data_IF_893378484672
#
_entry.id   IF_893378484672
#
_cell.length_a   1.000
_cell.length_b   1.000
_cell.length_c   1.000
_cell.angle_alpha   90.00
_cell.angle_beta   90.00
_cell.angle_gamma   90.00
#
_symmetry.space_group_name_H-M   'P 1'
#
loop_
_entity.id
_entity.type
_entity.pdbx_description
1 polymer ?
#
# COMPACT_ATOMS: atom_id res chain seq x y z
N UNK A 1 54.72 -63.50 31.10
CA UNK A 1 55.84 -62.24 31.41
C UNK A 1 55.66 -60.50 30.89
N UNK A 2 55.35 -60.05 31.49
CA UNK A 2 55.72 -58.74 31.73
C UNK A 2 57.04 -58.09 30.85
N UNK A 3 57.19 -56.84 30.12
CA UNK A 3 56.77 -55.58 30.46
C UNK A 3 57.22 -55.05 28.88
N UNK A 4 56.20 -53.78 29.01
CA UNK A 4 56.54 -52.16 28.41
C UNK A 4 58.20 -51.94 27.98
N UNK A 5 58.09 -50.86 26.98
CA UNK A 5 58.73 -49.87 26.80
C UNK A 5 57.78 -48.81 26.55
N UNK A 6 58.03 -47.78 27.04
CA UNK A 6 57.80 -46.09 26.86
C UNK A 6 58.16 -45.32 26.57
N UNK A 7 57.42 -44.50 25.52
CA UNK A 7 57.93 -43.03 24.77
C UNK A 7 57.24 -41.97 25.34
N UNK A 8 57.86 -41.15 26.10
CA UNK A 8 57.67 -40.15 27.14
C UNK A 8 57.14 -38.47 25.82
N UNK A 9 55.80 -38.50 25.97
CA UNK A 9 55.79 -37.31 25.01
C UNK A 9 55.82 -35.79 25.89
N UNK A 10 56.62 -35.24 25.45
CA UNK A 10 57.07 -33.60 25.72
C UNK A 10 56.09 -32.64 25.63
N UNK A 11 54.82 -32.49 26.36
CA UNK A 11 54.17 -31.22 26.56
C UNK A 11 55.06 -30.04 26.16
N UNK A 12 54.88 -29.48 25.08
CA UNK A 12 54.86 -27.94 25.28
C UNK A 12 53.67 -27.27 25.72
N UNK A 13 53.80 -26.41 26.94
CA UNK A 13 52.95 -25.48 27.94
C UNK A 13 52.89 -24.24 26.83
N UNK A 14 52.17 -24.11 25.64
CA UNK A 14 51.98 -22.36 25.13
C UNK A 14 50.85 -21.44 26.03
N UNK A 15 51.31 -20.45 26.68
CA UNK A 15 50.26 -19.89 27.29
C UNK A 15 49.69 -19.12 26.86
N UNK A 16 48.14 -19.46 25.70
CA UNK A 16 47.17 -18.04 25.31
C UNK A 16 46.72 -17.26 26.15
N UNK A 17 47.37 -16.42 25.83
CA UNK A 17 46.31 -14.94 26.39
C UNK A 17 45.07 -15.06 25.67
N UNK A 18 44.03 -15.09 26.41
CA UNK A 18 42.97 -14.86 26.59
C UNK A 18 42.32 -13.16 26.28
N UNK A 19 42.73 -12.74 25.26
CA UNK A 19 42.16 -11.17 25.06
C UNK A 19 40.60 -11.38 25.35
N UNK A 20 39.96 -11.12 26.27
CA UNK A 20 38.51 -10.97 26.70
C UNK A 20 38.07 -9.51 25.84
N UNK A 21 36.92 -9.83 25.02
CA UNK A 21 36.28 -9.06 24.46
C UNK A 21 34.75 -8.87 25.15
N UNK A 22 35.39 -7.95 26.14
CA UNK A 22 34.04 -7.34 26.30
C UNK A 22 33.22 -7.50 25.13
N UNK A 23 32.08 -7.74 24.95
CA UNK A 23 30.82 -7.75 23.86
C UNK A 23 30.13 -6.24 24.52
N UNK A 24 30.41 -5.10 24.35
CA UNK A 24 29.08 -3.78 24.15
C UNK A 24 28.23 -4.57 23.61
N UNK A 25 27.67 -4.74 24.79
CA UNK A 25 25.71 -4.82 24.22
C UNK A 25 25.51 -3.69 23.39
N UNK A 26 25.35 -3.78 22.12
CA UNK A 26 24.85 -2.98 21.07
C UNK A 26 24.15 -2.06 22.15
N UNK A 27 23.53 -0.40 22.02
CA UNK A 27 22.67 -0.07 22.79
C UNK A 27 21.14 -0.31 22.14
N UNK A 28 20.17 -0.92 22.84
CA UNK A 28 18.69 -1.21 23.19
C UNK A 28 18.81 -0.29 22.27
N UNK A 29 18.02 0.00 20.91
CA UNK A 29 16.90 0.42 20.50
C UNK A 29 15.85 0.81 20.79
N UNK A 30 15.89 1.61 21.86
CA UNK A 30 14.29 1.65 22.54
C UNK A 30 13.23 1.89 20.69
N UNK A 31 12.58 0.98 21.19
CA UNK A 31 11.54 0.76 19.97
C UNK A 31 10.48 2.24 20.25
N UNK A 32 10.73 2.93 18.87
CA UNK A 32 10.43 4.18 19.25
C UNK A 32 8.46 4.04 19.75
N UNK A 33 7.96 4.80 21.32
CA UNK A 33 7.25 4.77 21.59
C UNK A 33 6.08 5.37 20.68
N UNK A 34 4.98 4.62 20.21
CA UNK A 34 3.92 5.04 19.87
C UNK A 34 3.28 6.48 19.85
N UNK A 35 3.25 6.91 18.93
CA UNK A 35 2.39 8.69 18.86
C UNK A 35 1.39 8.43 18.45
N UNK A 36 0.46 8.92 19.18
CA UNK A 36 -1.51 8.49 18.55
C UNK A 36 -1.39 9.81 17.55
N UNK A 37 -0.86 11.29 17.69
CA UNK A 37 -0.83 12.00 16.88
C UNK A 37 -0.21 11.95 15.32
N UNK A 38 0.82 11.10 15.15
CA UNK A 38 1.28 11.18 14.24
C UNK A 38 1.79 9.42 13.71
N UNK A 39 0.84 8.74 13.67
CA UNK A 39 1.38 7.25 13.70
C UNK A 39 2.26 7.23 12.48
N UNK A 40 3.20 6.15 12.71
CA UNK A 40 3.83 5.69 11.59
C UNK A 40 2.96 4.69 10.68
N UNK A 41 2.73 5.12 9.33
CA UNK A 41 1.90 4.02 8.27
C UNK A 41 2.59 4.38 7.24
N UNK A 42 2.36 3.25 5.74
CA UNK A 42 2.63 3.36 4.68
C UNK A 42 2.03 2.90 4.06
N UNK A 43 0.98 3.03 3.06
CA UNK A 43 0.20 2.85 1.73
C UNK A 43 -1.32 3.23 3.05
N UNK A 44 -2.05 4.48 3.43
CA UNK A 44 -2.80 3.96 4.33
C UNK A 44 -4.11 4.24 3.40
N UNK A 45 -5.54 3.79 3.73
CA UNK A 45 -6.77 3.86 3.56
C UNK A 45 -7.71 4.17 4.60
N UNK A 46 -8.77 5.00 4.38
CA UNK A 46 -9.31 5.24 5.19
C UNK A 46 -11.09 5.03 5.12
N UNK A 47 -11.50 4.47 6.03
CA UNK A 47 -13.30 4.23 5.97
C UNK A 47 -13.95 5.02 7.20
N UNK A 48 -15.43 5.31 7.40
CA UNK A 48 -15.84 6.25 8.76
C UNK A 48 -17.65 5.18 8.64
N UNK A 49 -17.26 4.66 9.91
CA UNK A 49 -18.57 3.94 10.30
C UNK A 49 -18.97 4.45 11.54
N UNK A 50 -20.55 4.92 11.43
CA UNK A 50 -21.23 5.99 12.29
C UNK A 50 -19.78 7.35 12.33
N UNK A 51 -19.80 7.46 13.95
CA UNK A 51 -18.72 8.57 14.12
C UNK A 51 -17.58 8.09 14.20
N UNK A 52 -17.33 7.07 13.71
CA UNK A 52 -15.48 6.45 13.70
C UNK A 52 -14.99 6.28 12.48
N UNK A 53 -13.63 7.28 12.45
CA UNK A 53 -13.02 6.44 11.42
C UNK A 53 -12.13 5.72 11.28
N UNK A 54 -11.57 4.74 10.84
CA UNK A 54 -10.88 3.33 10.53
C UNK A 54 -9.88 3.96 9.66
N UNK A 55 -8.45 3.35 10.06
CA UNK A 55 -7.37 3.70 9.19
C UNK A 55 -6.71 2.80 8.43
N UNK A 56 -6.58 1.79 7.18
CA UNK A 56 -5.94 0.85 7.22
C UNK A 56 -4.55 0.77 6.71
N UNK A 57 -3.37 0.26 6.50
CA UNK A 57 -2.27 0.42 6.26
C UNK A 57 -1.52 -0.59 5.81
N UNK A 58 -0.48 -0.93 5.24
CA UNK A 58 0.38 -1.99 5.20
C UNK A 58 0.84 -2.35 6.30
N UNK A 59 0.94 -3.96 6.80
CA UNK A 59 1.85 -4.17 8.21
C UNK A 59 1.47 -5.45 8.14
N UNK A 60 1.30 -5.93 9.38
CA UNK A 60 1.21 -7.31 9.90
C UNK A 60 -0.31 -7.59 9.63
N UNK A 61 -0.74 -7.94 8.99
CA UNK A 61 -2.02 -8.83 8.59
C UNK A 61 -2.93 -7.74 8.49
N UNK A 62 -2.01 -6.09 7.81
CA UNK A 62 -3.08 -5.13 7.88
C UNK A 62 -3.04 -4.79 9.15
N UNK A 63 -2.45 -3.67 9.48
CA UNK A 63 -2.21 -2.62 10.57
C UNK A 63 -3.62 -1.94 10.58
N UNK A 64 -4.48 -1.95 11.65
CA UNK A 64 -5.62 -1.06 11.64
C UNK A 64 -5.28 0.12 13.12
N UNK A 65 -6.31 1.07 12.82
CA UNK A 65 -6.09 2.49 13.69
C UNK A 65 -7.84 3.12 13.79
N UNK A 66 -8.45 3.34 14.77
CA UNK A 66 -9.48 4.58 14.94
C UNK A 66 -9.44 5.51 15.43
N UNK A 67 -10.20 6.62 14.87
CA UNK A 67 -10.12 7.88 15.32
C UNK A 67 -11.72 8.34 15.52
N UNK A 68 -11.86 9.56 16.27
CA UNK A 68 -13.09 10.06 16.08
C UNK A 68 -13.08 11.74 15.86
N UNK A 69 -12.08 11.65 15.53
CA UNK A 69 -11.53 13.58 14.95
C UNK A 69 -10.25 13.64 14.29
N UNK A 70 -9.92 12.32 13.43
CA UNK A 70 -9.04 12.34 12.35
C UNK A 70 -7.48 13.27 13.15
N UNK A 71 -7.63 13.11 14.31
CA UNK A 71 -5.97 13.31 14.96
C UNK A 71 -5.25 12.85 15.94
N UNK A 72 -6.41 12.03 16.94
CA UNK A 72 -5.70 10.77 18.00
C UNK A 72 -6.06 9.78 17.17
N UNK A 73 -5.45 9.01 17.16
CA UNK A 73 -5.31 7.50 16.60
C UNK A 73 -4.81 6.70 17.69
N UNK A 74 -5.78 5.47 17.79
CA UNK A 74 -5.84 4.32 18.74
C UNK A 74 -5.79 3.47 17.76
N UNK A 75 -4.52 2.47 18.21
CA UNK A 75 -4.13 1.01 17.80
C UNK A 75 -5.22 0.02 17.81
N UNK A 76 -5.86 -0.38 16.43
CA UNK A 76 -6.41 -1.72 16.62
C UNK A 76 -5.71 -3.03 16.08
N UNK A 77 -6.71 -4.09 16.31
CA UNK A 77 -5.57 -5.66 16.10
C UNK A 77 -5.97 -5.93 14.30
N UNK A 78 -4.96 -6.79 13.83
CA UNK A 78 -4.65 -6.61 12.94
C UNK A 78 -6.33 -7.59 11.77
N UNK A 79 -6.91 -6.90 11.07
CA UNK A 79 -7.64 -7.62 10.25
C UNK A 79 -7.28 -9.06 9.78
N UNK A 80 -6.72 -9.61 9.34
CA UNK A 80 -5.82 -11.28 9.10
C UNK A 80 -4.42 -11.19 10.27
N UNK A 81 -5.22 -11.79 11.42
CA UNK A 81 -4.31 -12.35 12.30
C UNK A 81 -2.84 -13.38 11.79
N UNK A 82 -3.71 -13.79 10.73
CA UNK A 82 -2.81 -14.81 10.05
C UNK A 82 -3.09 -15.17 8.83
N UNK A 83 -1.77 -15.69 7.92
CA UNK A 83 -2.00 -15.59 6.96
C UNK A 83 -2.68 -16.88 6.14
N UNK A 84 -3.79 -16.15 5.27
CA UNK A 84 -4.09 -17.19 4.38
C UNK A 84 -3.44 -18.02 3.47
N UNK A 85 -4.36 -19.24 3.92
CA UNK A 85 -3.23 -20.72 3.28
C UNK A 85 -3.23 -20.72 2.09
N UNK A 86 -4.49 -19.87 1.08
CA UNK A 86 -4.38 -19.72 -0.54
C UNK A 86 -3.10 -19.24 -0.31
N UNK A 87 -2.21 -18.00 0.30
CA UNK A 87 -1.58 -16.70 -0.13
C UNK A 87 0.00 -18.18 0.11
N UNK A 88 0.02 -18.78 0.91
CA UNK A 88 1.09 -19.58 1.20
C UNK A 88 1.38 -20.44 0.08
N UNK A 89 0.41 -20.96 -0.61
CA UNK A 89 0.44 -21.89 -1.72
C UNK A 89 0.71 -21.46 -3.05
N UNK A 90 0.01 -19.62 -3.04
CA UNK A 90 0.16 -19.28 -4.40
C UNK A 90 1.83 -18.75 -4.20
N UNK A 91 2.13 -17.89 -3.49
CA UNK A 91 3.33 -17.46 -3.09
C UNK A 91 4.46 -18.50 -2.29
N UNK A 92 5.24 -19.52 -2.37
CA UNK A 92 5.99 -20.10 -1.12
C UNK A 92 7.05 -19.16 -0.57
N UNK A 93 6.86 -19.05 0.95
CA UNK A 93 7.72 -18.05 1.91
C UNK A 93 7.25 -16.85 2.14
N UNK A 94 5.76 -16.42 1.33
CA UNK A 94 5.11 -15.28 1.61
C UNK A 94 5.07 -15.05 3.34
N UNK A 95 4.83 -13.75 4.45
CA UNK A 95 4.86 -14.02 5.50
C UNK A 95 3.37 -13.06 5.63
N UNK A 96 3.12 -12.74 6.86
CA UNK A 96 1.49 -12.05 6.71
C UNK A 96 2.16 -10.93 6.99
N UNK A 97 2.95 -9.82 6.19
CA UNK A 97 3.27 -8.57 6.03
C UNK A 97 2.21 -8.26 4.68
N UNK A 98 1.43 -7.95 4.49
CA UNK A 98 0.25 -7.49 3.96
C UNK A 98 0.26 -5.69 3.38
N UNK A 99 -0.01 -5.61 1.82
CA UNK A 99 0.09 -4.67 1.64
C UNK A 99 -0.87 -3.63 0.94
N UNK A 100 -0.53 -1.91 1.06
CA UNK A 100 -1.84 -1.61 0.16
C UNK A 100 -2.95 -1.92 0.06
N UNK A 101 -3.94 -1.80 1.15
CA UNK A 101 -5.07 -2.14 1.46
C UNK A 101 -6.10 -1.35 0.79
N UNK A 102 -7.03 -1.44 0.26
CA UNK A 102 -8.51 -0.56 0.16
C UNK A 102 -9.60 -0.95 0.83
N UNK A 103 -10.38 0.14 1.21
CA UNK A 103 -11.37 -0.42 1.67
C UNK A 103 -12.73 0.56 1.33
N UNK A 104 -13.92 -0.23 0.94
CA UNK A 104 -15.19 -0.04 0.45
C UNK A 104 -16.33 -0.70 1.09
N UNK A 105 -17.45 0.42 1.58
CA UNK A 105 -18.55 -0.39 1.86
C UNK A 105 -19.87 -0.59 0.32
N UNK A 106 -20.42 -1.49 0.52
CA UNK A 106 -20.84 -1.91 -0.61
C UNK A 106 -21.74 -3.29 -0.10
N UNK A 107 -23.45 -2.84 -0.75
CA UNK A 107 -24.17 -3.76 -0.62
C UNK A 107 -23.97 -4.59 0.99
N UNK A 108 -23.93 -3.20 2.23
CA UNK A 108 -24.18 -4.11 3.44
C UNK A 108 -23.22 -4.45 4.25
N UNK A 109 -21.89 -4.42 3.08
CA UNK A 109 -20.46 -5.01 3.99
C UNK A 109 -19.57 -4.15 3.40
N UNK A 110 -18.31 -3.98 4.64
CA UNK A 110 -17.33 -3.93 4.65
C UNK A 110 -16.65 -4.40 3.79
N UNK A 111 -16.09 -4.39 2.14
CA UNK A 111 -15.09 -5.11 1.57
C UNK A 111 -13.39 -4.48 1.61
N UNK A 112 -12.09 -5.21 1.96
CA UNK A 112 -10.67 -5.01 2.68
C UNK A 112 -10.50 -5.81 1.26
N UNK A 113 -9.67 -4.84 0.46
CA UNK A 113 -8.82 -5.77 -0.70
C UNK A 113 -7.20 -5.31 -0.20
N UNK A 114 -6.45 -6.27 -0.23
CA UNK A 114 -5.00 -6.40 0.18
C UNK A 114 -4.13 -7.22 -0.75
N UNK A 115 -2.76 -6.77 -0.54
CA UNK A 115 -1.25 -7.27 -2.04
C UNK A 115 -0.40 -8.23 -0.65
N UNK A 116 -0.22 -9.41 -1.34
CA UNK A 116 0.92 -10.01 -0.72
C UNK A 116 1.81 -10.10 -2.08
N UNK A 117 3.28 -9.64 -1.97
CA UNK A 117 4.14 -9.56 -2.83
C UNK A 117 5.22 -9.66 -2.13
N UNK A 118 6.44 -9.66 -3.33
CA UNK A 118 7.61 -9.79 -2.83
C UNK A 118 8.40 -8.92 -3.71
N UNK A 119 9.21 -7.82 -2.61
CA UNK A 119 10.25 -6.36 -3.24
C UNK A 119 10.25 -7.20 -4.84
N UNK A 120 10.49 -5.52 -5.45
CA UNK A 120 11.16 -5.80 -6.70
C UNK A 120 10.79 -7.13 -7.29
N UNK A 121 9.97 -7.69 -7.00
CA UNK A 121 9.03 -8.60 -8.23
C UNK A 121 7.83 -8.75 -8.52
N UNK A 122 6.93 -9.36 -9.58
CA UNK A 122 5.98 -9.32 -9.85
C UNK A 122 5.18 -10.73 -9.82
N UNK A 123 5.92 -11.32 -8.79
CA UNK A 123 5.16 -13.01 -8.25
C UNK A 123 4.18 -12.35 -6.73
N UNK A 124 3.18 -11.98 -7.33
CA UNK A 124 2.37 -11.23 -6.06
C UNK A 124 0.66 -11.92 -6.55
N UNK A 125 -0.17 -11.12 -5.46
CA UNK A 125 -1.36 -11.54 -5.15
C UNK A 125 -2.61 -10.35 -4.92
N UNK A 126 -3.73 -9.88 -5.00
CA UNK A 126 -4.30 -9.26 -4.52
C UNK A 126 -5.88 -10.44 -4.10
N UNK A 127 -5.82 -10.21 -2.50
CA UNK A 127 -7.29 -10.86 -2.01
C UNK A 127 -8.12 -10.40 -1.68
N UNK A 128 -9.10 -10.37 -1.20
CA UNK A 128 -10.18 -9.78 -0.70
C UNK A 128 -10.46 -10.32 0.53
N UNK A 129 -10.99 -9.59 1.74
CA UNK A 129 -11.77 -9.95 2.68
C UNK A 129 -13.37 -8.45 3.01
N UNK A 130 -13.99 -9.60 3.84
CA UNK A 130 -15.21 -8.53 4.41
C UNK A 130 -15.63 -8.36 5.54
N UNK A 131 -15.62 -7.43 6.05
CA UNK A 131 -16.46 -7.32 7.74
C UNK A 131 -18.05 -6.90 7.68
N UNK A 132 -19.27 -7.44 8.18
CA UNK A 132 -20.17 -6.81 8.45
C UNK A 132 -19.92 -5.36 9.14
N UNK A 133 -19.19 -4.97 10.04
CA UNK A 133 -18.69 -3.98 10.59
C UNK A 133 -17.47 -3.79 11.00
N UNK A 134 -16.57 -2.16 11.08
CA UNK A 134 -15.48 -2.23 11.18
C UNK A 134 -15.25 -1.62 12.79
N UNK A 135 -16.47 -1.61 14.10
CA UNK A 135 -16.30 -1.67 14.84
C UNK A 135 -15.90 -2.82 15.80
N UNK A 136 -14.71 -2.75 16.62
CA UNK A 136 -14.20 -4.32 16.96
C UNK A 136 -14.66 -4.56 18.59
N UNK A 137 -15.91 -3.69 18.65
CA UNK A 137 -16.50 -4.05 20.02
C UNK A 137 -17.86 -4.75 19.58
N UNK A 138 -18.26 -4.45 18.52
CA UNK A 138 -19.69 -5.31 18.35
C UNK A 138 -19.23 -6.76 17.63
N UNK A 139 -20.44 -7.51 18.09
CA UNK A 139 -20.61 -8.93 18.24
C UNK A 139 -20.41 -9.71 16.96
N UNK A 140 -20.64 -8.60 15.79
CA UNK A 140 -20.58 -9.47 14.38
C UNK A 140 -19.45 -9.03 13.93
N UNK A 141 -18.55 -8.53 14.55
CA UNK A 141 -17.11 -7.72 14.03
C UNK A 141 -16.21 -8.80 13.72
N UNK A 142 -16.10 -9.00 12.24
CA UNK A 142 -15.02 -10.46 11.85
C UNK A 142 -14.82 -10.13 10.68
N UNK A 143 -13.65 -10.12 10.25
CA UNK A 143 -12.76 -10.53 9.05
C UNK A 143 -12.98 -11.57 8.41
N UNK A 144 -13.16 -11.73 7.19
CA UNK A 144 -13.55 -13.11 6.96
C UNK A 144 -12.97 -13.30 5.19
N UNK A 145 -11.76 -13.96 5.20
CA UNK A 145 -11.43 -14.36 4.10
C UNK A 145 -11.93 -14.53 2.82
N UNK A 146 -12.13 -13.66 1.47
CA UNK A 146 -12.34 -14.73 0.48
C UNK A 146 -12.22 -15.16 -0.79
N UNK A 147 -10.36 -14.90 -0.48
CA UNK A 147 -9.31 -15.50 -1.36
C UNK A 147 -8.62 -14.71 -2.53
N UNK A 148 -8.35 -15.09 -3.53
CA UNK A 148 -7.30 -14.47 -4.87
C UNK A 148 -8.50 -13.88 -5.36
N UNK A 149 -8.78 -12.70 -5.84
CA UNK A 149 -8.78 -12.03 -6.68
C UNK A 149 -8.10 -12.24 -8.17
N UNK A 150 -7.22 -11.81 -8.12
CA UNK A 150 -6.28 -12.16 -9.36
C UNK A 150 -4.11 -12.28 -8.96
N UNK A 151 -4.08 -12.50 -9.89
CA UNK A 151 -2.56 -13.07 -9.79
C UNK A 151 -1.73 -12.68 -10.39
N UNK A 152 -0.41 -12.19 -10.39
CA UNK A 152 0.44 -11.75 -11.16
C UNK A 152 1.51 -12.98 -11.52
N UNK A 153 2.35 -12.95 -12.78
CA UNK A 153 3.22 -14.25 -12.71
C UNK A 153 4.06 -13.93 -13.49
N UNK A 154 5.63 -14.26 -12.74
CA UNK A 154 6.60 -13.80 -13.82
C UNK A 154 7.09 -13.94 -14.99
N UNK A 155 7.08 -13.28 -16.48
CA UNK A 155 7.02 -13.87 -17.31
C UNK A 155 6.20 -14.11 -18.05
N UNK A 156 5.36 -13.99 -17.44
CA UNK A 156 3.41 -14.33 -18.37
C UNK A 156 2.58 -12.79 -17.96
N UNK A 157 2.91 -12.23 -17.29
CA UNK A 157 2.17 -10.75 -17.17
C UNK A 157 2.71 -9.35 -16.87
N UNK A 158 2.97 -8.55 -18.17
CA UNK A 158 3.85 -7.35 -18.02
C UNK A 158 3.04 -6.07 -16.76
N UNK A 159 2.78 -6.68 -15.37
CA UNK A 159 2.01 -5.67 -14.43
C UNK A 159 2.03 -6.89 -13.25
N UNK A 160 1.68 -5.76 -11.97
CA UNK A 160 2.27 -6.67 -10.93
C UNK A 160 0.66 -6.07 -10.09
N UNK A 161 0.40 -7.42 -9.47
CA UNK A 161 -0.77 -7.85 -9.33
C UNK A 161 -0.80 -7.30 -7.52
N UNK A 162 -0.76 -5.78 -7.30
CA UNK A 162 -0.61 -4.98 -5.91
C UNK A 162 -1.52 -3.51 -6.17
N UNK A 163 -1.90 -2.88 -4.93
CA UNK A 163 -2.23 -1.18 -5.07
C UNK A 163 -3.53 -1.60 -5.41
N UNK A 164 -4.51 -2.25 -4.83
CA UNK A 164 -6.01 -2.48 -5.77
C UNK A 164 -6.39 -1.48 -4.78
N UNK A 165 -7.54 -0.36 -6.08
CA UNK A 165 -8.46 0.27 -5.56
C UNK A 165 -9.94 0.02 -5.79
N UNK A 166 -11.13 -0.08 -5.31
CA UNK A 166 -12.24 -0.58 -5.84
C UNK A 166 -12.84 1.18 -6.09
N UNK A 167 -13.94 1.27 -7.26
CA UNK A 167 -14.25 1.73 -7.51
C UNK A 167 -16.06 1.19 -7.73
N UNK A 168 -17.58 1.86 -7.53
CA UNK A 168 -18.22 1.86 -8.12
C UNK A 168 -18.95 2.71 -9.03
N UNK A 169 -19.24 2.67 -10.61
CA UNK A 169 -19.30 3.17 -11.87
C UNK A 169 -20.75 3.87 -11.43
N UNK A 170 -21.25 4.81 -12.16
CA UNK A 170 -22.49 5.33 -12.05
C UNK A 170 -23.55 4.10 -12.65
N UNK A 171 -22.91 3.08 -13.21
CA UNK A 171 -24.28 2.25 -13.36
C UNK A 171 -24.31 1.09 -12.81
N UNK A 172 -23.34 1.27 -11.25
CA UNK A 172 -23.37 0.20 -10.09
C UNK A 172 -22.43 -1.01 -10.93
N UNK A 173 -21.79 -0.71 -12.21
CA UNK A 173 -20.57 -1.73 -12.02
C UNK A 173 -19.37 -1.63 -11.64
N UNK A 174 -19.18 -2.83 -10.70
CA UNK A 174 -17.45 -2.92 -9.58
C UNK A 174 -16.66 -2.92 -10.93
N UNK A 175 -15.50 -1.88 -10.02
CA UNK A 175 -14.23 -1.98 -10.76
C UNK A 175 -13.19 -1.81 -10.19
N UNK A 176 -12.12 -2.87 -10.31
CA UNK A 176 -10.61 -2.42 -9.49
C UNK A 176 -9.70 -1.77 -10.31
N UNK A 177 -8.72 -0.84 -10.01
CA UNK A 177 -7.85 -0.47 -10.85
C UNK A 177 -6.59 -1.25 -9.52
N UNK A 178 -5.54 -1.23 -10.29
CA UNK A 178 -4.41 -1.76 -9.60
C UNK A 178 -3.15 -1.53 -10.44
N UNK A 179 -1.65 -1.55 -9.51
CA UNK A 179 -0.39 -2.13 -10.24
C UNK A 179 0.48 -1.13 -9.52
N UNK A 180 1.79 -1.99 -10.16
CA UNK A 180 2.61 -0.80 -9.75
C UNK A 180 4.19 -1.50 -10.49
N UNK A 181 4.65 -0.42 -11.09
CA UNK A 181 5.83 -0.94 -11.92
C UNK A 181 5.30 -1.38 -13.27
N UNK A 182 6.18 -2.32 -14.27
CA UNK A 182 5.94 -2.70 -15.65
C UNK A 182 5.06 -1.68 -16.65
N UNK A 183 4.19 -2.27 -17.08
CA UNK A 183 3.22 -2.24 -18.11
C UNK A 183 2.09 -0.97 -17.44
N UNK A 184 2.79 -0.26 -16.24
CA UNK A 184 1.52 0.61 -15.82
C UNK A 184 0.49 -0.01 -15.06
N UNK A 185 -0.89 0.74 -14.87
CA UNK A 185 -1.97 0.82 -13.85
C UNK A 185 -2.77 0.05 -14.73
N UNK A 186 -3.79 -1.06 -14.36
CA UNK A 186 -4.63 -1.23 -15.14
C UNK A 186 -6.33 -1.57 -14.23
N UNK A 187 -7.19 -1.48 -15.23
CA UNK A 187 -8.45 -1.20 -14.86
C UNK A 187 -8.73 -2.81 -15.28
N UNK A 188 -9.43 -3.43 -14.15
CA UNK A 188 -10.66 -4.62 -14.50
C UNK A 188 -12.08 -4.48 -14.25
N UNK A 189 -12.90 -5.19 -14.72
CA UNK A 189 -14.49 -4.94 -13.92
C UNK A 189 -13.95 -6.48 -13.33
N UNK A 190 -15.18 -6.00 -12.41
CA UNK A 190 -15.32 -7.27 -10.97
C UNK A 190 -16.90 -7.66 -11.84
N UNK A 191 -16.66 -9.15 -10.28
CA UNK A 191 -17.94 -9.85 -10.22
C UNK A 191 -18.79 -8.98 -9.83
N UNK A 192 -20.41 -9.03 -9.54
CA UNK A 192 -21.39 -7.71 -8.79
C UNK A 192 -20.87 -8.05 -7.55
N UNK A 193 -19.98 -9.04 -6.83
CA UNK A 193 -19.78 -9.47 -5.65
C UNK A 193 -18.60 -9.01 -4.82
N UNK A 194 -18.10 -8.49 -5.93
CA UNK A 194 -16.47 -7.75 -6.17
C UNK A 194 -15.69 -8.97 -5.76
N UNK A 195 -15.85 -10.30 -5.58
CA UNK A 195 -15.01 -11.32 -5.31
C UNK A 195 -14.05 -12.11 -6.47
N UNK A 196 -13.79 -11.69 -7.60
CA UNK A 196 -13.15 -11.86 -8.74
C UNK A 196 -13.22 -10.89 -10.02
N UNK A 197 -12.26 -11.20 -10.88
CA UNK A 197 -12.14 -10.61 -12.04
C UNK A 197 -13.57 -11.04 -12.97
N UNK A 198 -14.61 -10.24 -13.53
CA UNK A 198 -15.44 -11.03 -13.98
C UNK A 198 -14.84 -11.48 -15.60
N UNK A 199 -15.98 -12.67 -15.92
CA UNK A 199 -15.84 -13.30 -17.38
C UNK A 199 -17.37 -13.23 -17.92
N UNK A 200 -16.82 -12.70 -19.11
CA UNK A 200 -15.79 -12.63 -20.37
C UNK A 200 -15.00 -11.46 -19.37
N UNK A 201 -14.01 -11.38 -19.77
CA UNK A 201 -12.82 -10.06 -18.96
C UNK A 201 -12.70 -9.10 -19.52
N UNK A 202 -12.53 -7.93 -19.51
CA UNK A 202 -12.72 -6.54 -19.31
C UNK A 202 -11.87 -5.78 -18.69
N UNK A 203 -10.85 -5.10 -19.66
CA UNK A 203 -9.83 -4.53 -18.72
C UNK A 203 -8.87 -3.73 -20.04
N UNK A 204 -8.34 -2.65 -19.16
CA UNK A 204 -7.86 -1.06 -19.78
C UNK A 204 -6.74 -1.14 -19.17
N UNK A 205 -5.84 -0.21 -19.91
CA UNK A 205 -4.34 0.13 -19.23
C UNK A 205 -4.84 1.45 -19.02
N UNK A 206 -4.73 1.92 -18.01
CA UNK A 206 -5.56 3.36 -17.43
C UNK A 206 -4.65 4.66 -17.33
N UNK A 207 -3.02 4.12 -16.95
CA UNK A 207 -1.53 5.05 -16.85
C UNK A 207 -0.53 4.04 -17.00
N UNK A 208 0.33 4.74 -17.66
CA UNK A 208 1.91 4.34 -17.50
C UNK A 208 2.68 5.49 -17.32
N UNK A 209 3.94 5.21 -17.11
CA UNK A 209 5.26 5.58 -17.52
C UNK A 209 6.60 4.97 -18.04
N UNK A 210 7.11 5.92 -19.23
CA UNK A 210 8.16 5.80 -19.88
C UNK A 210 9.00 4.83 -18.65
N UNK A 211 9.69 3.97 -18.95
CA UNK A 211 10.82 3.03 -17.73
C UNK A 211 12.14 4.15 -18.06
N UNK A 212 12.81 4.47 -17.28
CA UNK A 212 14.00 5.53 -17.25
C UNK A 212 15.60 4.80 -17.46
N UNK A 213 15.42 3.55 -16.53
CA UNK A 213 16.48 3.14 -16.58
C UNK A 213 16.43 1.17 -16.98
N UNK A 214 15.61 1.10 -18.07
CA UNK A 214 15.27 0.01 -18.46
C UNK A 214 14.19 -0.84 -18.70
N UNK A 215 13.59 -1.91 -18.72
CA UNK A 215 12.39 -3.03 -18.73
C UNK A 215 11.88 -3.01 -17.35
N UNK A 216 10.82 -2.43 -17.11
CA UNK A 216 9.83 -2.53 -15.78
C UNK A 216 9.77 -1.34 -15.05
N UNK A 217 11.21 -0.39 -15.41
CA UNK A 217 11.05 0.82 -14.19
C UNK A 217 10.23 2.00 -14.62
N UNK A 218 9.07 1.66 -15.48
CA UNK A 218 8.14 2.99 -15.32
C UNK A 218 7.29 3.13 -13.76
N UNK A 219 8.35 3.95 -12.92
CA UNK A 219 8.15 4.28 -12.11
C UNK A 219 6.81 5.14 -11.52
N UNK A 220 5.32 3.85 -11.81
CA UNK A 220 3.90 4.45 -11.31
C UNK A 220 3.16 3.42 -10.42
N UNK A 221 2.68 3.70 -9.72
CA UNK A 221 1.80 2.38 -8.81
C UNK A 221 0.68 3.48 -7.95
N UNK A 222 0.09 2.67 -7.00
CA UNK A 222 -1.07 3.43 -6.21
C UNK A 222 -1.67 3.94 -6.91
N UNK A 223 -2.89 3.49 -7.42
CA UNK A 223 -3.71 3.78 -8.26
C UNK A 223 -5.02 4.00 -7.54
N UNK A 224 -5.66 5.44 -7.73
CA UNK A 224 -7.11 5.25 -6.72
C UNK A 224 -7.74 6.45 -7.67
N UNK A 225 -8.96 5.73 -8.19
CA UNK A 225 -9.83 6.11 -8.71
C UNK A 225 -11.28 7.13 -7.92
N UNK A 226 -11.48 8.46 -7.82
CA UNK A 226 -11.76 9.33 -6.71
C UNK A 226 -13.36 9.56 -7.97
N UNK A 227 -14.72 9.39 -8.19
CA UNK A 227 -15.33 10.42 -8.66
C UNK A 227 -15.88 12.14 -7.91
N UNK A 228 -15.37 13.01 -8.05
CA UNK A 228 -16.11 14.26 -8.32
C UNK A 228 -16.65 15.12 -9.28
N UNK A 229 -17.89 15.20 -8.87
CA UNK A 229 -18.78 16.02 -9.76
C UNK A 229 -18.86 15.17 -10.92
N UNK A 230 -19.04 15.90 -12.13
CA UNK A 230 -18.89 14.99 -13.51
C UNK A 230 -17.54 14.27 -13.65
N UNK A 231 -16.68 13.93 -13.34
CA UNK A 231 -15.49 13.19 -13.59
C UNK A 231 -14.88 12.04 -12.36
N UNK A 232 -14.39 11.54 -13.35
CA UNK A 232 -13.45 10.02 -12.32
C UNK A 232 -12.35 10.64 -12.13
N UNK A 233 -11.79 11.16 -11.21
CA UNK A 233 -10.02 11.41 -10.69
C UNK A 233 -9.09 10.06 -10.73
N UNK A 234 -8.28 9.99 -11.97
CA UNK A 234 -7.14 8.70 -11.38
C UNK A 234 -5.81 9.38 -10.81
N UNK A 235 -5.70 8.96 -9.22
CA UNK A 235 -4.56 9.63 -8.71
C UNK A 235 -3.56 8.41 -9.05
N UNK A 236 -2.43 8.30 -8.99
CA UNK A 236 -1.75 7.53 -9.16
C UNK A 236 -0.42 8.50 -8.58
N UNK A 237 0.68 7.20 -7.99
CA UNK A 237 1.85 7.88 -7.53
C UNK A 237 3.47 7.79 -8.21
N UNK A 238 3.68 8.36 -8.76
CA UNK A 238 5.33 8.03 -9.24
C UNK A 238 6.53 8.16 -8.49
N UNK A 239 7.11 7.81 -9.46
CA UNK A 239 8.70 7.75 -8.89
C UNK A 239 9.35 7.15 -7.76
N UNK A 240 9.46 6.65 -6.36
CA UNK A 240 10.76 5.97 -5.76
C UNK A 240 9.95 6.18 -4.38
N UNK A 241 8.95 5.07 -3.99
CA UNK A 241 8.96 5.16 -2.68
C UNK A 241 10.07 4.40 -1.37
N UNK A 242 9.56 4.87 -0.33
CA UNK A 242 10.53 3.26 0.79
C UNK A 242 11.90 3.95 0.51
N UNK A 243 12.70 4.78 0.54
CA UNK A 243 13.96 5.55 0.58
C UNK A 243 13.88 6.35 1.42
N UNK A 244 12.87 6.64 2.39
CA UNK A 244 13.05 7.23 3.88
C UNK A 244 13.40 8.61 3.19
N UNK A 245 14.45 9.09 3.27
CA UNK A 245 15.07 10.57 3.28
C UNK A 245 15.01 10.61 1.93
N UNK A 246 15.33 10.00 1.18
CA UNK A 246 15.62 9.93 -0.43
C UNK A 246 14.33 9.31 -1.04
N UNK A 247 13.55 9.52 -0.85
CA UNK A 247 12.20 8.75 -1.39
C UNK A 247 11.97 10.53 -2.19
N UNK A 248 11.28 10.01 -2.97
CA UNK A 248 11.25 11.33 -3.97
C UNK A 248 9.74 11.33 -4.95
N UNK A 249 9.13 10.50 -4.45
CA UNK A 249 7.56 10.01 -4.10
C UNK A 249 6.52 11.92 -4.35
N UNK A 250 5.90 11.34 -5.58
CA UNK A 250 4.68 12.26 -5.86
C UNK A 250 3.51 11.84 -6.27
N UNK A 251 2.38 12.25 -5.95
CA UNK A 251 1.24 11.97 -6.55
C UNK A 251 1.11 12.84 -7.88
N UNK A 252 0.35 12.22 -8.94
CA UNK A 252 -0.07 13.05 -10.23
C UNK A 252 -1.45 12.63 -10.50
N UNK A 253 -2.15 13.42 -11.10
CA UNK A 253 -3.64 13.51 -11.24
C UNK A 253 -4.22 13.81 -12.68
N UNK A 254 -4.85 12.59 -13.28
CA UNK A 254 -5.55 12.74 -14.36
C UNK A 254 -7.12 13.02 -14.31
N UNK A 255 -8.18 13.09 -14.98
CA UNK A 255 -9.38 12.64 -15.23
C UNK A 255 -9.96 12.91 -16.03
N UNK A 256 -11.22 11.56 -16.58
CA UNK A 256 -12.14 11.01 -17.74
C UNK A 256 -13.67 11.00 -17.18
N UNK A 257 -14.45 11.26 -17.72
CA UNK A 257 -15.73 11.33 -18.00
C UNK A 257 -16.12 9.65 -17.72
N UNK A 258 -15.54 8.72 -18.29
CA UNK A 258 -15.86 7.11 -17.94
C UNK A 258 -14.44 6.61 -17.02
N UNK A 259 -15.06 5.93 -16.46
CA UNK A 259 -13.93 4.93 -15.50
C UNK A 259 -12.83 4.35 -15.99
N UNK A 260 -13.42 3.96 -17.53
CA UNK A 260 -12.23 2.87 -18.32
C UNK A 260 -11.25 4.19 -18.75
N UNK A 261 -11.53 5.67 -18.85
CA UNK A 261 -10.35 6.51 -19.33
C UNK A 261 -11.37 6.94 -20.71
N UNK A 262 -10.15 7.75 -21.91
CA UNK A 262 -9.01 7.99 -21.40
C UNK A 262 -9.32 8.85 -20.03
N UNK A 263 -8.08 8.98 -19.29
CA UNK A 263 -7.61 9.72 -17.99
C UNK A 263 -6.49 10.87 -18.52
N UNK A 264 -7.00 12.23 -18.79
CA UNK A 264 -6.13 13.20 -19.56
C UNK A 264 -5.86 14.05 -18.22
N UNK A 265 -4.54 14.89 -18.58
CA UNK A 265 -4.08 15.91 -17.42
C UNK A 265 -4.73 16.88 -18.07
N UNK A 266 -3.68 18.09 -17.46
CA UNK A 266 -4.62 19.49 -17.45
C UNK A 266 -4.06 20.02 -19.27
N UNK A 267 -2.87 19.45 -19.55
CA UNK A 267 -2.83 19.96 -21.12
C UNK A 267 -3.26 19.06 -22.05
N UNK A 268 -3.93 17.85 -21.19
CA UNK A 268 -4.85 16.57 -22.67
C UNK A 268 -3.97 15.94 -23.26
N UNK A 269 -3.48 15.52 -21.87
CA UNK A 269 -2.00 13.97 -22.60
C UNK A 269 -2.57 13.12 -21.63
N UNK A 270 -2.88 11.81 -22.53
CA UNK A 270 -3.37 11.01 -21.85
C UNK A 270 -2.11 10.15 -21.02
N UNK A 271 -2.66 9.64 -19.27
CA UNK A 271 -2.06 9.24 -18.87
C UNK A 271 -1.29 7.79 -18.90
N UNK A 272 -2.13 7.02 -19.74
CA UNK A 272 -1.50 6.06 -20.82
C UNK A 272 -0.68 6.15 -21.12
N UNK A 273 -0.34 7.22 -21.99
CA UNK A 273 0.77 7.65 -22.83
C UNK A 273 2.08 8.48 -21.39
N UNK A 274 1.94 8.53 -20.52
CA UNK A 274 2.70 8.89 -19.18
C UNK A 274 2.21 10.45 -19.36
N UNK A 275 0.96 11.13 -19.70
CA UNK A 275 0.50 11.92 -18.94
C UNK A 275 0.53 11.96 -17.39
N UNK A 276 0.12 13.23 -16.60
CA UNK A 276 -0.24 13.49 -15.28
C UNK A 276 -0.29 15.11 -15.07
N UNK A 277 -0.93 15.36 -14.14
CA UNK A 277 -0.51 16.86 -13.69
C UNK A 277 0.16 16.57 -12.08
N UNK A 278 0.74 16.98 -11.65
CA UNK A 278 1.75 16.30 -10.09
C UNK A 278 0.90 17.33 -9.44
N UNK A 279 0.05 16.79 -8.78
CA UNK A 279 -0.82 17.52 -7.66
C UNK A 279 -0.20 17.97 -6.28
N UNK A 280 0.71 17.02 -5.77
CA UNK A 280 1.43 16.96 -4.46
C UNK A 280 2.98 16.15 -4.45
N UNK A 281 4.09 17.18 -4.22
CA UNK A 281 5.23 16.31 -3.58
C UNK A 281 5.97 16.68 -2.44
N UNK A 282 7.00 16.05 -2.12
CA UNK A 282 7.76 16.29 -0.98
C UNK A 282 8.43 17.64 -1.12
N UNK A 283 8.11 18.33 0.12
CA UNK A 283 8.70 20.27 -0.08
C UNK A 283 9.91 20.17 0.06
N UNK A 284 10.98 19.33 0.59
CA UNK A 284 12.00 19.04 0.45
C UNK A 284 12.60 19.45 2.17
N UNK A 285 11.74 20.23 2.44
CA UNK A 285 11.51 20.61 4.23
C UNK A 285 11.47 19.85 5.33
N UNK A 286 9.92 19.94 5.50
CA UNK A 286 9.83 18.73 6.21
C UNK A 286 9.27 17.24 5.50
N UNK A 287 8.85 17.84 4.28
CA UNK A 287 8.76 16.02 3.66
C UNK A 287 9.39 15.97 2.40
N UNK A 288 10.09 14.32 2.65
CA UNK A 288 11.32 14.20 1.62
C UNK A 288 10.14 13.39 0.30
N UNK A 289 9.55 13.02 0.26
CA UNK A 289 8.12 12.21 -0.81
C UNK A 289 6.72 12.16 0.10
N UNK A 290 6.28 12.35 -0.67
CA UNK A 290 4.32 12.17 -0.41
C UNK A 290 3.59 11.16 -1.73
N UNK A 291 3.32 10.38 -1.33
CA UNK A 291 2.58 9.50 -2.54
C UNK A 291 1.91 7.82 -1.63
N UNK A 292 1.12 7.27 -2.41
CA UNK A 292 0.32 6.16 -2.28
C UNK A 292 -1.25 6.81 -1.69
N UNK A 293 -1.93 7.73 -1.86
CA UNK A 293 -3.04 8.26 -1.67
C UNK A 293 -4.54 8.05 -1.97
N UNK A 294 -5.25 8.10 -1.12
CA UNK A 294 -6.62 7.57 -1.20
C UNK A 294 -7.14 8.96 -1.17
N UNK A 295 -8.41 9.40 -2.00
CA UNK A 295 -9.25 10.13 -1.78
C UNK A 295 -10.61 9.95 -1.58
N UNK A 296 -11.40 10.73 -0.75
CA UNK A 296 -12.96 10.34 -0.47
C UNK A 296 -13.91 11.46 -0.01
N UNK A 297 -15.46 11.69 -0.04
CA UNK A 297 -15.83 12.61 0.55
C UNK A 297 -16.30 12.15 1.43
N UNK A 298 -16.24 12.75 2.79
CA UNK A 298 -16.60 12.55 4.39
C UNK A 298 -17.75 13.78 4.82
N UNK A 299 -18.36 13.26 5.05
CA UNK A 299 -19.46 14.40 5.39
C UNK A 299 -19.72 15.58 5.06
N UNK A 300 -19.55 15.55 3.67
CA UNK A 300 -19.60 16.65 2.71
C UNK A 300 -18.17 17.39 2.38
N UNK A 301 -17.10 16.80 3.13
CA UNK A 301 -15.18 17.54 2.45
C UNK A 301 -15.23 16.32 1.69
N UNK A 302 -14.17 16.80 0.95
CA UNK A 302 -12.84 15.93 -0.12
C UNK A 302 -11.63 15.94 0.76
N UNK A 303 -11.71 15.19 1.56
CA UNK A 303 -10.07 14.69 1.77
C UNK A 303 -9.19 13.72 1.17
N UNK A 304 -7.99 14.62 1.34
CA UNK A 304 -6.81 13.47 0.62
C UNK A 304 -5.93 12.96 2.44
N UNK A 305 -5.92 11.66 1.68
CA UNK A 305 -5.04 10.34 2.64
C UNK A 305 -4.18 9.66 2.29
N UNK A 306 -2.95 10.23 2.78
CA UNK A 306 -1.44 9.56 1.96
C UNK A 306 -0.50 9.17 3.41
N UNK A 307 0.52 8.60 3.00
CA UNK A 307 1.70 8.77 3.70
C UNK A 307 2.81 9.82 3.06
N UNK A 308 3.98 10.67 4.20
CA UNK A 308 4.65 11.19 3.75
C UNK A 308 5.83 10.69 4.50
N UNK A 309 7.03 11.07 3.76
CA UNK A 309 8.23 10.65 4.90
C UNK A 309 8.94 11.93 5.17
N UNK A 310 8.89 12.02 6.26
CA UNK A 310 9.88 12.85 7.33
C UNK A 310 11.17 12.94 6.64
N UNK A 311 11.60 14.51 6.28
CA UNK A 311 12.68 15.26 5.54
C UNK A 311 13.70 14.25 6.53
N UNK A 312 13.63 14.82 8.05
CA UNK A 312 14.65 14.62 9.11
C UNK A 312 15.48 13.28 9.70
N UNK A 313 13.87 12.95 9.67
CA UNK A 313 14.04 10.82 10.41
C UNK A 313 13.94 9.67 9.15
N UNK A 314 13.38 10.11 7.81
CA UNK A 314 13.14 9.20 6.93
C UNK A 314 11.72 8.34 7.35
N UNK A 315 11.25 8.07 7.99
CA UNK A 315 9.77 8.23 9.06
C UNK A 315 8.55 8.09 8.05
N UNK A 316 7.96 7.14 7.83
CA UNK A 316 6.50 7.35 6.61
C UNK A 316 5.46 7.72 7.55
N UNK A 317 4.65 8.89 8.05
CA UNK A 317 4.21 9.34 8.58
C UNK A 317 2.61 9.72 7.98
N UNK A 318 1.34 9.42 8.44
CA UNK A 318 -0.04 9.57 8.02
C UNK A 318 -0.35 11.12 7.69
N UNK A 319 -0.41 11.51 6.47
CA UNK A 319 -0.69 12.41 5.79
C UNK A 319 -2.16 13.10 5.53
N UNK A 320 -3.16 13.75 6.37
CA UNK A 320 -4.29 13.77 6.23
C UNK A 320 -4.60 15.56 5.76
N UNK A 321 -5.37 15.65 4.22
CA UNK A 321 -5.43 16.96 3.93
C UNK A 321 -6.93 17.11 3.25
N UNK A 322 -7.48 18.65 3.53
CA UNK A 322 -8.81 18.66 2.60
C UNK A 322 -8.17 18.80 1.42
N UNK A 323 -9.11 18.20 -0.19
CA UNK A 323 -8.76 18.42 -0.93
C UNK A 323 -9.64 19.88 -1.42
N UNK A 324 -8.90 21.00 -2.25
CA UNK A 324 -9.80 21.85 -2.45
C UNK A 324 -9.70 22.25 -4.23
N UNK A 325 -10.71 22.39 -4.79
CA UNK A 325 -10.82 22.69 -6.36
C UNK A 325 -10.94 24.07 -6.91
N UNK A 326 -10.21 23.82 -7.72
CA UNK A 326 -10.11 25.05 -8.44
C UNK A 326 -11.34 25.25 -9.69
N UNK A 327 -11.52 26.20 -10.19
CA UNK A 327 -12.77 26.64 -11.32
C UNK A 327 -12.83 25.72 -12.25
N UNK A 328 -12.25 25.58 -12.85
CA UNK A 328 -11.75 24.43 -14.15
C UNK A 328 -12.00 23.01 -13.25
N UNK A 329 -11.80 22.58 -12.04
CA UNK A 329 -12.70 21.21 -11.90
C UNK A 329 -11.21 20.69 -11.65
N UNK A 330 -9.86 21.08 -10.68
CA UNK A 330 -8.75 20.37 -11.00
C UNK A 330 -8.61 20.00 -9.03
N UNK A 331 -8.55 19.04 -8.64
CA UNK A 331 -7.99 19.05 -6.81
C UNK A 331 -6.31 19.92 -7.21
N UNK A 332 -6.69 20.50 -5.56
CA UNK A 332 -5.54 21.13 -5.08
C UNK A 332 -5.30 20.18 -3.12
N UNK A 333 -3.94 20.01 -3.22
CA UNK A 333 -3.67 19.67 -1.70
C UNK A 333 -2.27 20.61 -1.58
N UNK A 334 -2.49 20.90 -0.10
CA UNK A 334 -1.23 21.90 0.64
C UNK A 334 -0.41 21.19 1.64
N UNK A 335 0.62 21.07 1.56
CA UNK A 335 1.04 20.62 2.68
C UNK A 335 1.74 20.82 4.13
#
# INVERSE_FOLDING_TARGET
MFNRLIAGIILLSTAGYIFGQTSESAPHRHKPQYNPYSPTVHDPVLAKDGDTYYLYCTGIGIDGFSSTDLKKWKRLGPCLPSLPQWISEALPGAKNHLWAPDIIYHDGVWHLYYACSAFGKNTSVIGHATSPTLDPSSTDYKWTDRGMVIQSVPNRDDWNAIDANIIIDETGTPWMDFGSFWNGMKLVKLTPDMSAVAKPEEWYSIASRPGTTGKNDGAIEAPFIYKHGDWYYLFVSWDYCCRGRDSNYKVAVGRSKNVQGPYVDKNGKDMADGGGSVLVEGDGEKWAGVGHCAAYTIDGNDIFVSHAYDKKTGRSQLLVRPITWSDDGWPQVKL
#
